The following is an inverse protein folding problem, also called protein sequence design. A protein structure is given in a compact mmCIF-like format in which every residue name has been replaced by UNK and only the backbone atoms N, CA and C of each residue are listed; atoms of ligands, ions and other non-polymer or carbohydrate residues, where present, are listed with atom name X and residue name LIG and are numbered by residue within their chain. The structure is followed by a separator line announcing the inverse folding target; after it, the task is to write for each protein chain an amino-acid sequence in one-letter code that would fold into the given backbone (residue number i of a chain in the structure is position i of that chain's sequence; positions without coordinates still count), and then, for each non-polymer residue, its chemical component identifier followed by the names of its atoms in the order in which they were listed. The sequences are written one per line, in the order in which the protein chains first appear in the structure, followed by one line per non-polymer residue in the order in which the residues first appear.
data_IF_073118397175
#
_entry.id   IF_073118397175
#
_cell.length_a   1.000
_cell.length_b   1.000
_cell.length_c   1.000
_cell.angle_alpha   90.00
_cell.angle_beta   90.00
_cell.angle_gamma   90.00
#
_symmetry.space_group_name_H-M   'P 1'
#
loop_
_entity.id
_entity.type
_entity.pdbx_description
1 polymer ?
#
# COMPACT_ATOMS: atom_id res chain seq x y z
N UNK A 1 6.82 15.07 -10.09
CA UNK A 1 6.88 14.02 -9.25
C UNK A 1 6.42 14.01 -8.14
N UNK A 2 4.95 13.93 -8.01
CA UNK A 2 3.72 13.56 -7.11
C UNK A 2 4.33 13.51 -5.37
N UNK A 3 4.37 14.63 -4.38
CA UNK A 3 4.49 14.52 -3.30
C UNK A 3 3.29 13.66 -2.14
N UNK A 4 4.02 11.96 -2.42
CA UNK A 4 3.03 11.10 -1.21
C UNK A 4 3.79 11.37 -0.41
N UNK A 5 4.64 12.26 0.39
CA UNK A 5 4.54 12.27 1.78
C UNK A 5 3.22 12.33 2.33
N UNK A 6 3.94 12.24 3.70
CA UNK A 6 2.49 12.27 5.02
C UNK A 6 2.44 13.84 4.88
N UNK A 7 1.22 14.09 5.08
CA UNK A 7 1.10 15.33 5.95
C UNK A 7 0.23 15.79 6.44
N UNK A 8 -0.19 16.86 7.66
CA UNK A 8 -1.06 16.88 8.31
C UNK A 8 -2.32 18.56 7.05
N UNK A 9 -3.22 17.23 7.08
CA UNK A 9 -4.37 17.64 6.18
C UNK A 9 -5.04 19.23 6.65
N UNK A 10 -5.35 19.99 6.07
CA UNK A 10 -6.24 21.33 6.58
C UNK A 10 -8.06 21.08 6.61
N UNK A 11 -8.49 21.93 7.43
CA UNK A 11 -9.88 21.39 7.47
C UNK A 11 -10.84 22.00 5.67
N UNK A 12 -10.08 23.03 4.83
CA UNK A 12 -10.41 23.02 3.79
C UNK A 12 -10.10 21.54 2.65
N UNK A 13 -8.43 20.94 3.02
CA UNK A 13 -8.17 20.17 1.90
C UNK A 13 -9.45 19.31 2.31
N UNK A 14 -9.70 18.37 4.17
CA UNK A 14 -10.25 17.72 4.17
C UNK A 14 -11.52 17.81 3.57
N UNK A 15 -12.37 18.60 3.34
CA UNK A 15 -13.57 18.98 2.60
C UNK A 15 -13.34 19.05 0.85
N UNK A 16 -12.02 19.12 0.31
CA UNK A 16 -12.11 19.06 -0.88
C UNK A 16 -11.89 17.34 -0.86
N UNK A 17 -10.90 16.64 -0.90
CA UNK A 17 -10.71 15.37 -0.26
C UNK A 17 -11.78 14.62 -0.57
N UNK A 18 -13.07 14.80 0.84
CA UNK A 18 -14.75 14.28 0.82
C UNK A 18 -15.25 14.22 -0.53
N UNK A 19 -15.26 15.50 -1.02
CA UNK A 19 -16.14 15.91 -1.94
C UNK A 19 -15.70 14.96 -3.39
N UNK A 20 -14.07 15.32 -3.45
CA UNK A 20 -13.57 14.48 -4.32
C UNK A 20 -13.85 12.65 -4.51
N UNK A 21 -13.91 12.65 -3.29
CA UNK A 21 -14.14 10.69 -2.70
C UNK A 21 -15.49 10.10 -3.24
N UNK A 22 -16.16 11.48 -2.66
CA UNK A 22 -18.04 11.34 -3.16
C UNK A 22 -17.96 11.15 -4.52
N UNK A 23 -17.42 11.95 -5.29
CA UNK A 23 -17.67 12.27 -6.70
C UNK A 23 -16.66 11.08 -7.58
N UNK A 24 -15.77 10.30 -6.93
CA UNK A 24 -15.38 9.39 -7.66
C UNK A 24 -16.28 7.51 -6.87
N UNK A 25 -16.45 7.44 -6.20
CA UNK A 25 -17.82 6.18 -5.33
C UNK A 25 -18.78 6.86 -6.50
N UNK A 26 -19.50 7.60 -6.14
CA UNK A 26 -20.67 8.19 -7.36
C UNK A 26 -20.96 7.30 -8.77
N UNK A 27 -19.06 8.10 -9.16
CA UNK A 27 -19.16 7.78 -10.91
C UNK A 27 -18.72 6.13 -10.53
N UNK A 28 -18.11 5.30 -10.02
CA UNK A 28 -17.42 4.27 -9.75
C UNK A 28 -18.80 3.07 -9.31
N UNK A 29 -20.07 3.86 -8.69
CA UNK A 29 -21.21 3.25 -8.79
C UNK A 29 -21.91 3.46 -9.50
N UNK A 30 -22.03 4.03 -10.34
CA UNK A 30 -22.74 4.46 -11.77
C UNK A 30 -22.50 3.10 -12.92
N UNK A 31 -21.11 3.18 -12.82
CA UNK A 31 -20.35 2.22 -13.70
C UNK A 31 -20.59 0.68 -13.43
N UNK A 32 -20.44 0.79 -12.38
CA UNK A 32 -21.01 -0.82 -11.77
C UNK A 32 -22.65 -1.30 -12.18
N UNK A 33 -23.56 -0.02 -11.75
CA UNK A 33 -24.95 -0.69 -12.62
C UNK A 33 -24.90 -0.43 -14.28
N UNK A 34 -24.51 0.09 -14.80
CA UNK A 34 -24.23 0.30 -16.79
C UNK A 34 -23.10 -1.21 -16.89
N UNK A 35 -22.94 -1.97 -16.02
CA UNK A 35 -22.15 -3.40 -16.11
C UNK A 35 -23.25 -4.68 -15.92
N UNK A 36 -23.89 -4.60 -17.58
CA UNK A 36 -25.13 -5.85 -17.40
C UNK A 36 -24.57 -7.00 -17.12
N UNK A 37 -24.82 -7.67 -16.01
CA UNK A 37 -24.56 -8.75 -15.23
C UNK A 37 -24.17 -10.25 -16.81
N UNK A 38 -22.44 -10.25 -16.63
CA UNK A 38 -21.99 -11.65 -16.50
C UNK A 38 -20.32 -11.05 -17.01
N UNK A 39 -19.43 -10.76 -15.78
CA UNK A 39 -18.45 -11.25 -15.32
C UNK A 39 -17.86 -13.06 -15.40
N UNK A 40 -18.96 -13.59 -15.96
CA UNK A 40 -18.64 -14.84 -15.84
C UNK A 40 -17.25 -15.59 -16.31
N UNK A 41 -16.31 -15.16 -15.21
CA UNK A 41 -15.15 -15.93 -15.23
C UNK A 41 -14.20 -15.15 -13.82
N UNK A 42 -14.23 -16.79 -13.25
CA UNK A 42 -13.32 -16.27 -12.23
C UNK A 42 -11.53 -15.59 -12.71
N UNK A 43 -11.68 -13.98 -11.98
CA UNK A 43 -11.15 -13.32 -12.16
C UNK A 43 -9.42 -13.42 -11.57
N UNK A 44 -9.95 -14.71 -10.71
CA UNK A 44 -8.76 -15.33 -9.81
C UNK A 44 -8.38 -16.32 -10.54
N UNK A 45 -7.04 -16.50 -10.33
CA UNK A 45 -5.72 -17.46 -10.58
C UNK A 45 -5.98 -18.21 -9.20
N UNK A 46 -6.61 -20.01 -9.52
CA UNK A 46 -6.83 -20.94 -8.75
C UNK A 46 -5.04 -21.49 -8.22
N UNK A 47 -4.49 -21.16 -7.60
CA UNK A 47 -3.04 -21.84 -7.10
C UNK A 47 -3.76 -22.98 -6.76
N UNK A 48 -2.74 -23.89 -6.41
CA UNK A 48 -2.79 -25.16 -5.85
C UNK A 48 -2.04 -25.14 -4.91
N UNK A 49 -1.39 -24.34 -4.79
CA UNK A 49 -0.55 -24.26 -3.27
C UNK A 49 -0.11 -22.39 -2.68
N UNK A 50 -0.70 -22.39 -2.19
CA UNK A 50 -0.16 -20.94 -1.68
C UNK A 50 0.93 -20.40 -0.59
N UNK A 51 1.87 -21.76 0.10
CA UNK A 51 2.71 -22.09 0.83
C UNK A 51 4.33 -22.81 0.17
N UNK A 52 5.06 -22.30 0.83
CA UNK A 52 6.47 -22.32 0.24
C UNK A 52 7.15 -23.44 1.09
N UNK A 53 7.87 -24.65 0.75
CA UNK A 53 8.21 -25.13 1.88
C UNK A 53 9.75 -23.89 2.33
N UNK A 54 9.62 -24.72 4.12
CA UNK A 54 11.02 -23.70 4.30
C UNK A 54 12.23 -24.20 3.81
N UNK A 55 12.90 -23.27 3.38
CA UNK A 55 14.49 -23.25 3.03
C UNK A 55 15.05 -22.96 4.13
N UNK A 56 16.46 -23.08 4.32
CA UNK A 56 17.88 -22.11 4.84
C UNK A 56 18.39 -21.57 3.88
N UNK A 57 18.23 -20.55 3.53
CA UNK A 57 18.99 -19.85 2.59
C UNK A 57 19.76 -18.69 3.18
N UNK A 58 20.84 -18.61 2.88
CA UNK A 58 21.70 -17.80 3.33
C UNK A 58 21.14 -16.14 2.91
N UNK A 59 21.57 -15.17 3.65
CA UNK A 59 21.03 -14.01 3.05
C UNK A 59 22.14 -13.62 2.41
N UNK A 60 21.77 -13.09 1.00
CA UNK A 60 22.92 -12.13 0.13
C UNK A 60 23.45 -10.95 1.08
N UNK A 61 24.77 -10.70 1.20
CA UNK A 61 25.40 -9.33 1.87
C UNK A 61 24.77 -8.02 1.70
N UNK A 62 24.77 -8.36 0.29
CA UNK A 62 24.11 -7.34 -0.65
C UNK A 62 22.55 -6.46 0.03
N UNK A 63 21.73 -7.69 0.57
CA UNK A 63 20.23 -7.32 0.96
C UNK A 63 20.19 -6.03 1.93
N UNK A 64 21.18 -6.20 2.97
CA UNK A 64 21.21 -5.79 4.06
C UNK A 64 21.54 -3.84 3.31
N UNK A 65 22.24 -3.95 2.79
CA UNK A 65 22.45 -2.64 2.17
C UNK A 65 21.55 -1.89 1.26
N UNK A 66 20.82 -2.85 0.66
CA UNK A 66 19.63 -2.31 -0.44
C UNK A 66 18.54 -2.02 0.93
N UNK A 67 18.34 -3.23 1.94
CA UNK A 67 16.77 -3.15 3.04
C UNK A 67 17.51 -1.75 3.60
N UNK A 68 18.34 -1.14 4.11
CA UNK A 68 18.60 0.29 4.66
C UNK A 68 18.83 1.10 3.89
N UNK A 69 19.20 1.10 2.42
CA UNK A 69 19.52 1.73 1.65
C UNK A 69 18.34 3.18 1.44
N UNK A 70 16.96 2.03 1.63
CA UNK A 70 15.71 2.81 1.25
C UNK A 70 15.26 4.04 2.73
N UNK A 71 16.04 3.09 3.83
CA UNK A 71 15.31 4.15 4.91
C UNK A 71 15.75 5.57 5.17
N UNK A 72 14.88 6.41 5.49
CA UNK A 72 14.67 7.49 6.07
C UNK A 72 15.61 8.48 7.18
N UNK A 73 15.71 7.16 8.23
CA UNK A 73 16.38 7.48 9.21
C UNK A 73 16.87 6.19 9.56
N UNK A 74 18.28 5.91 9.97
CA UNK A 74 18.84 4.92 10.49
C UNK A 74 20.32 4.91 10.65
N UNK A 75 20.79 3.71 11.40
CA UNK A 75 22.18 4.05 11.77
C UNK A 75 22.57 2.36 11.53
N UNK A 76 23.86 1.81 11.33
CA UNK A 76 24.32 0.73 10.49
C UNK A 76 23.53 -0.09 10.74
N UNK A 77 22.90 -0.45 11.78
CA UNK A 77 21.87 -2.02 12.21
C UNK A 77 20.83 -1.86 12.01
N UNK A 78 20.03 -0.68 12.03
CA UNK A 78 18.82 -0.26 12.59
C UNK A 78 18.06 0.78 11.82
N UNK A 79 16.81 0.80 11.99
CA UNK A 79 16.10 2.19 11.69
C UNK A 79 15.97 2.83 12.82
N UNK A 80 15.98 4.07 12.95
CA UNK A 80 15.40 5.04 14.18
C UNK A 80 14.15 5.58 13.61
N UNK A 81 13.00 4.72 14.90
CA UNK A 81 11.77 5.30 14.29
C UNK A 81 11.91 6.59 15.52
N UNK A 82 10.39 6.83 15.76
CA UNK A 82 10.18 7.82 16.74
C UNK A 82 9.83 6.69 18.10
N UNK A 83 9.88 7.23 19.42
CA UNK A 83 9.24 6.34 20.58
C UNK A 83 7.49 6.52 20.73
N UNK A 84 6.99 5.56 20.44
CA UNK A 84 5.49 5.50 20.19
C UNK A 84 5.21 5.83 21.75
N UNK A 85 4.39 6.31 22.39
CA UNK A 85 3.49 6.20 23.49
C UNK A 85 2.28 5.56 22.67
N UNK A 86 2.28 3.95 22.38
CA UNK A 86 1.06 3.78 22.05
C UNK A 86 0.07 3.59 23.00
N UNK A 87 -0.63 4.80 22.94
CA UNK A 87 -2.01 4.63 24.02
C UNK A 87 -3.12 3.73 23.69
#
# INVERSE_FOLDING_TARGET
MDNFLWHKISKEEQEKIKKEAKAIMDNFGKALEEVEEEVSGDSSVKRKLQTRKETHAQSKKEFRDIFFGNAHSKSQDYIKAEKGKWK
#
